data_IF_249005516251
#
_entry.id   IF_249005516251
#
_cell.length_a   1.000
_cell.length_b   1.000
_cell.length_c   1.000
_cell.angle_alpha   90.00
_cell.angle_beta   90.00
_cell.angle_gamma   90.00
#
_symmetry.space_group_name_H-M   'P 1'
#
loop_
_entity.id
_entity.type
_entity.pdbx_description
1 polymer ?
#
# COMPACT_ATOMS: atom_id res chain seq x y z
N UNK A 1 -21.66 -38.58 10.67
CA UNK A 1 -19.74 -38.35 10.65
C UNK A 1 -19.77 -36.99 12.16
N UNK A 2 -18.68 -37.50 12.74
CA UNK A 2 -19.06 -36.65 14.13
C UNK A 2 -18.09 -35.59 14.09
N UNK A 3 -18.82 -34.71 15.10
CA UNK A 3 -18.14 -33.26 14.97
C UNK A 3 -16.73 -33.15 15.16
N UNK A 4 -15.84 -33.90 15.57
CA UNK A 4 -14.87 -34.20 15.42
C UNK A 4 -13.93 -34.34 14.45
N UNK A 5 -14.44 -35.42 13.28
CA UNK A 5 -14.01 -35.39 12.20
C UNK A 5 -14.08 -34.16 11.26
N UNK A 6 -15.26 -33.78 11.32
CA UNK A 6 -15.22 -32.60 10.72
C UNK A 6 -14.73 -31.00 10.87
N UNK A 7 -14.07 -31.20 11.90
CA UNK A 7 -13.28 -30.08 13.21
C UNK A 7 -11.85 -30.33 12.17
N UNK A 8 -11.76 -31.64 12.49
CA UNK A 8 -9.84 -32.25 12.24
C UNK A 8 -9.88 -32.16 10.23
N UNK A 9 -11.07 -32.42 8.98
CA UNK A 9 -10.97 -32.25 7.66
C UNK A 9 -11.07 -31.01 7.70
N UNK A 10 -11.63 -29.87 8.30
CA UNK A 10 -11.31 -28.24 8.41
C UNK A 10 -10.20 -27.58 8.46
N UNK A 11 -9.71 -28.53 9.44
CA UNK A 11 -8.28 -28.28 9.84
C UNK A 11 -7.21 -28.57 8.62
N UNK A 12 -7.30 -29.57 7.99
CA UNK A 12 -6.36 -30.08 7.57
C UNK A 12 -6.69 -29.10 5.90
N UNK A 13 -7.58 -28.72 5.62
CA UNK A 13 -8.31 -28.17 3.79
C UNK A 13 -7.70 -26.86 4.37
N UNK A 14 -8.15 -25.94 5.14
CA UNK A 14 -7.52 -24.86 5.49
C UNK A 14 -5.98 -24.95 5.45
N UNK A 15 -5.20 -25.87 6.26
CA UNK A 15 -3.39 -25.80 6.73
C UNK A 15 -2.73 -26.21 4.65
N UNK A 16 -3.88 -27.41 4.30
CA UNK A 16 -3.37 -27.44 2.68
C UNK A 16 -3.30 -26.29 1.46
N UNK A 17 -4.55 -25.39 2.11
CA UNK A 17 -4.97 -23.93 1.31
C UNK A 17 -3.81 -22.65 1.40
N UNK A 18 -3.55 -22.57 2.60
CA UNK A 18 -2.39 -21.93 3.37
C UNK A 18 -1.07 -22.10 2.98
N UNK A 19 -0.84 -23.63 2.54
CA UNK A 19 0.71 -23.64 1.71
C UNK A 19 0.37 -23.47 0.32
N UNK A 20 -0.72 -24.09 0.12
CA UNK A 20 -1.03 -23.42 -1.24
C UNK A 20 -0.32 -21.83 -1.96
N UNK A 21 -1.00 -21.30 -0.97
CA UNK A 21 -0.60 -19.44 -1.53
C UNK A 21 0.55 -19.25 -0.67
N UNK A 22 1.19 -19.84 0.24
CA UNK A 22 2.33 -19.41 0.43
C UNK A 22 3.22 -20.05 -0.56
N UNK A 23 3.41 -20.98 -1.54
CA UNK A 23 3.59 -21.35 -2.75
C UNK A 23 3.51 -20.03 -4.05
N UNK A 24 2.08 -19.99 -3.54
CA UNK A 24 2.48 -18.82 -4.70
C UNK A 24 2.79 -17.70 -4.61
N UNK A 25 3.01 -17.46 -3.44
CA UNK A 25 3.13 -15.94 -3.08
C UNK A 25 4.94 -15.91 -3.43
N UNK A 26 5.90 -17.41 -3.16
CA UNK A 26 6.87 -17.83 -3.32
C UNK A 26 7.77 -17.81 -4.82
N UNK A 27 6.56 -18.15 -5.74
CA UNK A 27 6.80 -17.95 -7.47
C UNK A 27 7.22 -16.18 -7.22
N UNK A 28 7.09 -15.12 -6.64
CA UNK A 28 7.30 -13.85 -6.76
C UNK A 28 8.79 -13.69 -6.13
N UNK A 29 9.96 -13.62 -7.30
CA UNK A 29 11.38 -13.21 -7.28
C UNK A 29 11.35 -11.58 -7.31
N UNK A 30 11.59 -11.14 -5.93
CA UNK A 30 11.78 -9.81 -5.58
C UNK A 30 13.14 -9.49 -5.79
N UNK A 31 14.17 -8.47 -6.46
CA UNK A 31 15.07 -7.80 -6.86
C UNK A 31 15.75 -7.57 -5.63
N UNK A 32 16.79 -7.16 -5.71
CA UNK A 32 17.64 -6.23 -4.55
C UNK A 32 17.42 -5.57 -3.94
N UNK A 33 16.54 -4.71 -4.45
CA UNK A 33 16.02 -2.71 -3.75
C UNK A 33 14.24 -3.39 -3.68
N UNK A 34 13.89 -4.40 -4.02
CA UNK A 34 12.15 -4.67 -3.09
C UNK A 34 12.83 -5.77 -1.58
N UNK A 35 13.97 -6.68 -1.43
CA UNK A 35 14.24 -6.82 -0.45
C UNK A 35 14.57 -5.59 0.41
N UNK A 36 15.68 -4.74 -0.43
CA UNK A 36 16.04 -3.90 0.99
C UNK A 36 15.08 -2.49 1.47
N UNK A 37 13.57 -2.44 0.57
CA UNK A 37 12.65 -1.96 0.69
C UNK A 37 11.90 -3.00 2.15
N UNK A 38 11.73 -3.79 2.04
CA UNK A 38 11.39 -5.24 2.91
C UNK A 38 11.72 -5.09 3.89
N UNK A 39 13.13 -5.01 4.12
CA UNK A 39 13.83 -4.74 5.44
C UNK A 39 13.94 -3.53 6.27
N UNK A 40 13.62 -2.92 5.37
CA UNK A 40 13.36 -1.19 5.81
C UNK A 40 11.63 -1.47 6.45
N UNK A 41 10.87 -1.90 6.27
CA UNK A 41 9.20 -2.28 6.56
C UNK A 41 9.29 -3.43 7.68
N UNK A 42 10.24 -4.22 7.83
CA UNK A 42 10.48 -5.12 8.90
C UNK A 42 11.08 -4.46 10.19
N UNK A 43 12.00 -3.48 9.75
CA UNK A 43 12.43 -2.61 11.24
C UNK A 43 11.57 -1.52 12.29
N UNK A 44 10.49 -0.97 10.79
CA UNK A 44 10.04 0.32 11.37
C UNK A 44 8.42 -0.23 11.17
N UNK A 45 8.02 0.45 12.52
CA UNK A 45 6.35 0.92 12.50
C UNK A 45 5.64 1.42 11.70
N UNK A 46 6.47 2.66 11.10
CA UNK A 46 6.02 3.33 10.35
C UNK A 46 7.01 3.95 9.06
N UNK A 47 6.71 3.28 7.58
CA UNK A 47 7.67 3.17 6.03
C UNK A 47 6.92 4.20 5.43
N UNK A 48 8.29 5.08 5.47
CA UNK A 48 7.88 5.72 4.40
C UNK A 48 8.82 5.49 2.57
N UNK A 49 8.04 5.28 1.73
CA UNK A 49 8.83 4.66 0.35
C UNK A 49 8.39 6.07 -0.62
N UNK A 50 9.38 7.28 -0.99
CA UNK A 50 9.47 8.03 -1.64
C UNK A 50 10.16 7.86 -2.81
N UNK A 51 9.47 7.17 -3.89
CA UNK A 51 10.25 7.24 -5.45
C UNK A 51 9.17 7.58 -6.43
N UNK A 52 10.76 6.90 -7.58
CA UNK A 52 9.66 7.18 -8.70
C UNK A 52 8.33 6.17 -9.22
N UNK A 53 7.56 6.97 -10.76
CA UNK A 53 7.19 5.85 -10.70
C UNK A 53 7.75 4.50 -11.29
N UNK A 54 6.67 3.46 -11.02
CA UNK A 54 7.07 1.93 -11.88
C UNK A 54 8.38 1.36 -11.12
N UNK A 55 8.59 1.58 -10.20
CA UNK A 55 9.76 0.91 -9.31
C UNK A 55 8.86 -0.30 -8.67
N UNK A 56 7.85 -0.29 -8.74
CA UNK A 56 7.26 -1.94 -8.13
C UNK A 56 6.42 -1.82 -6.57
N UNK A 57 7.16 0.03 -5.96
CA UNK A 57 6.98 0.13 -4.92
C UNK A 57 5.78 -0.02 -3.88
N UNK A 58 4.36 -0.34 -4.93
CA UNK A 58 3.05 -0.92 -4.59
C UNK A 58 3.21 -2.42 -4.60
N UNK A 59 3.62 -2.83 -5.08
CA UNK A 59 3.47 -4.48 -5.25
C UNK A 59 4.27 -4.78 -4.05
N UNK A 60 5.70 -4.42 -3.99
CA UNK A 60 6.63 -5.11 -2.48
C UNK A 60 5.82 -4.67 -1.30
N UNK A 61 5.44 -3.58 -1.77
CA UNK A 61 4.30 -3.29 -0.20
C UNK A 61 3.15 -4.65 0.28
N UNK A 62 2.46 -4.90 -1.04
CA UNK A 62 1.64 -5.44 -1.01
C UNK A 62 1.75 -7.14 -0.72
N UNK A 63 3.03 -7.37 -1.58
CA UNK A 63 3.94 -8.70 -1.21
C UNK A 63 4.09 -8.77 0.13
N UNK A 64 4.60 -7.93 0.90
CA UNK A 64 5.19 -8.01 2.40
C UNK A 64 3.50 -8.14 3.15
N UNK A 65 2.70 -7.64 2.90
CA UNK A 65 1.57 -7.56 3.92
C UNK A 65 0.93 -9.15 3.41
N UNK A 66 0.83 -9.78 2.18
CA UNK A 66 0.77 -10.81 1.83
C UNK A 66 1.49 -11.65 2.95
N UNK A 67 2.55 -11.67 2.98
CA UNK A 67 3.30 -12.56 3.82
C UNK A 67 3.06 -12.76 5.41
N UNK A 68 2.67 -11.35 5.68
CA UNK A 68 2.25 -11.34 7.23
C UNK A 68 1.14 -11.74 7.12
N UNK A 69 -0.07 -11.39 6.04
CA UNK A 69 -1.64 -12.02 6.52
C UNK A 69 -1.36 -13.38 6.24
N UNK A 70 -0.85 -14.18 5.59
CA UNK A 70 -1.09 -15.47 5.29
C UNK A 70 -0.34 -16.12 6.80
N UNK A 71 0.88 -15.43 7.19
CA UNK A 71 1.39 -16.16 8.68
C UNK A 71 0.64 -16.42 9.58
N UNK A 72 -0.03 -14.80 9.84
CA UNK A 72 -1.07 -14.56 10.90
C UNK A 72 -2.22 -14.07 10.60
N UNK A 73 -3.42 -15.42 10.96
CA UNK A 73 -4.55 -15.05 10.65
C UNK A 73 -5.45 -14.07 11.28
N UNK A 74 -5.02 -13.38 12.32
CA UNK A 74 -5.64 -11.89 12.80
C UNK A 74 -5.18 -10.94 12.20
N UNK A 75 -4.07 -11.10 11.45
CA UNK A 75 -3.43 -9.91 10.37
C UNK A 75 -4.76 -9.18 9.75
N UNK A 76 -4.59 -7.91 9.65
CA UNK A 76 -5.74 -7.64 8.27
C UNK A 76 -4.52 -6.71 7.57
N UNK A 77 -4.98 -6.31 6.45
CA UNK A 77 -4.63 -5.30 5.45
C UNK A 77 -5.68 -4.34 4.90
N UNK A 78 -5.38 -3.34 5.42
CA UNK A 78 -5.99 -2.08 5.17
C UNK A 78 -5.04 -1.26 3.92
N UNK A 79 -5.76 -1.21 2.39
CA UNK A 79 -5.27 -0.35 1.27
C UNK A 79 -5.73 1.21 1.53
N UNK A 80 -5.11 1.90 1.97
CA UNK A 80 -5.81 3.37 1.18
C UNK A 80 -5.34 3.90 0.12
N UNK A 81 -6.04 4.05 -0.84
CA UNK A 81 -5.39 5.18 -2.23
C UNK A 81 -6.18 6.47 -2.14
N UNK A 82 -5.47 7.51 -2.50
CA UNK A 82 -6.26 8.60 -2.70
C UNK A 82 -6.93 8.69 -4.16
N UNK A 83 -8.06 9.09 -3.84
CA UNK A 83 -8.65 8.98 -5.66
C UNK A 83 -8.06 10.12 -6.42
N UNK A 84 -6.66 9.92 -7.16
CA UNK A 84 -6.01 10.88 -7.87
C UNK A 84 -7.00 11.52 -9.45
N UNK A 85 -7.05 12.62 -9.20
CA UNK A 85 -7.62 13.68 -10.07
C UNK A 85 -6.68 13.74 -10.96
N UNK A 86 -6.45 13.85 -12.77
CA UNK A 86 -5.31 13.42 -13.45
C UNK A 86 -5.17 15.29 -13.68
N UNK A 87 -4.35 15.81 -13.16
CA UNK A 87 -3.56 17.42 -13.04
C UNK A 87 -4.79 18.04 -12.60
N UNK A 88 -5.12 19.05 -13.71
CA UNK A 88 -6.19 19.94 -13.19
C UNK A 88 -7.39 19.70 -13.68
N UNK A 89 -7.57 18.96 -14.20
CA UNK A 89 -9.06 17.86 -14.90
C UNK A 89 -9.68 17.67 -13.74
N UNK A 90 -10.70 18.45 -13.27
CA UNK A 90 -11.40 17.44 -12.45
C UNK A 90 -12.46 16.38 -12.86
N UNK A 91 -12.16 15.65 -12.57
CA UNK A 91 -13.13 14.30 -12.64
C UNK A 91 -14.83 14.65 -11.76
N UNK A 92 -15.23 15.48 -13.21
CA UNK A 92 -16.73 15.58 -12.87
C UNK A 92 -17.55 14.77 -11.97
N UNK A 93 -18.73 14.96 -11.59
CA UNK A 93 -19.87 14.33 -10.92
C UNK A 93 -20.31 13.10 -12.40
N UNK A 94 -19.54 11.77 -12.12
CA UNK A 94 -19.80 10.82 -12.59
C UNK A 94 -21.34 10.50 -12.51
N UNK A 95 -22.28 9.82 -13.75
CA UNK A 95 -23.85 9.64 -13.22
C UNK A 95 -23.32 8.42 -12.67
N UNK A 96 -24.73 8.45 -11.55
CA UNK A 96 -24.27 6.88 -11.26
C UNK A 96 -25.46 7.03 -9.97
N UNK A 97 -26.33 5.95 -9.47
CA UNK A 97 -26.79 5.85 -8.43
C UNK A 97 -26.06 6.69 -7.30
N UNK A 98 -26.67 7.03 -6.08
CA UNK A 98 -26.04 7.08 -4.89
C UNK A 98 -25.06 5.98 -4.26
N UNK A 99 -25.70 4.72 -4.57
CA UNK A 99 -25.73 3.81 -3.10
C UNK A 99 -24.85 2.51 -4.42
N UNK A 100 -24.73 2.70 -5.90
CA UNK A 100 -24.31 2.22 -6.85
C UNK A 100 -22.82 2.91 -7.28
N UNK A 101 -22.87 4.54 -6.48
CA UNK A 101 -21.56 5.37 -7.63
C UNK A 101 -20.49 4.99 -6.39
N UNK A 102 -21.28 4.87 -5.31
CA UNK A 102 -19.21 4.88 -4.59
C UNK A 102 -18.58 3.78 -4.56
N UNK A 103 -19.01 2.31 -5.12
CA UNK A 103 -18.69 0.95 -5.08
C UNK A 103 -17.53 0.98 -6.56
N UNK A 104 -18.52 1.21 -7.64
CA UNK A 104 -18.23 1.73 -8.69
C UNK A 104 -17.10 2.61 -9.20
N UNK A 105 -17.34 3.69 -8.85
CA UNK A 105 -16.32 4.99 -8.44
C UNK A 105 -14.78 4.53 -7.80
N UNK A 106 -15.17 4.06 -6.43
CA UNK A 106 -13.93 3.97 -5.82
C UNK A 106 -13.34 2.80 -6.07
N UNK A 107 -13.94 1.47 -6.60
CA UNK A 107 -13.60 0.13 -6.82
C UNK A 107 -12.74 0.58 -8.39
N UNK A 108 -12.84 1.49 -9.42
CA UNK A 108 -11.52 1.68 -10.30
C UNK A 108 -10.30 2.24 -9.99
N UNK A 109 -10.46 2.96 -8.92
CA UNK A 109 -8.97 3.01 -8.18
C UNK A 109 -8.35 2.38 -7.74
N UNK A 110 -8.69 1.10 -7.03
CA UNK A 110 -8.24 0.00 -6.07
C UNK A 110 -8.38 -1.59 -7.51
N UNK A 111 -8.45 -1.04 -8.62
CA UNK A 111 -8.70 -2.57 -9.43
C UNK A 111 -6.76 -2.90 -9.87
N UNK A 112 -6.36 -1.87 -10.34
CA UNK A 112 -4.54 -2.66 -9.79
C UNK A 112 -4.06 -3.18 -8.73
N UNK A 113 -4.91 -2.67 -7.48
CA UNK A 113 -3.84 -3.23 -6.42
C UNK A 113 -4.90 -4.43 -5.95
N UNK A 114 -6.01 -4.54 -6.10
CA UNK A 114 -6.70 -5.69 -6.35
C UNK A 114 -6.92 -7.20 -7.38
N UNK A 115 -5.83 -6.32 -8.28
CA UNK A 115 -5.04 -7.95 -9.23
C UNK A 115 -3.91 -8.06 -8.30
N UNK A 116 -3.30 -7.08 -8.42
CA UNK A 116 -1.80 -7.47 -7.39
C UNK A 116 -2.03 -8.81 -6.27
N UNK A 117 -3.34 -8.31 -5.33
CA UNK A 117 -3.78 -8.89 -4.13
C UNK A 117 -4.39 -10.37 -4.76
N UNK A 118 -5.05 -10.25 -5.56
CA UNK A 118 -5.60 -11.24 -6.67
C UNK A 118 -3.99 -12.81 -6.78
N UNK A 119 -3.08 -11.69 -7.48
CA UNK A 119 -1.86 -12.85 -7.94
C UNK A 119 -1.38 -13.43 -7.00
N UNK A 120 -0.81 -12.76 -5.74
CA UNK A 120 -0.34 -12.94 -4.72
C UNK A 120 -1.18 -13.55 -3.39
N UNK A 121 -2.72 -13.93 -3.50
CA UNK A 121 -3.35 -14.51 -2.19
C UNK A 121 -4.62 -15.55 -2.73
N UNK A 122 -4.36 -15.17 -4.73
CA UNK A 122 -5.89 -15.91 -5.55
C UNK A 122 -6.94 -15.03 -5.41
N UNK A 123 -7.56 -14.50 -6.42
CA UNK A 123 -8.71 -14.07 -6.47
C UNK A 123 -9.41 -14.29 -5.48
N UNK A 124 -9.97 -15.66 -5.23
CA UNK A 124 -11.31 -16.06 -4.62
C UNK A 124 -10.75 -16.40 -2.54
N UNK A 125 -9.58 -15.77 -2.50
CA UNK A 125 -9.75 -15.29 -0.94
C UNK A 125 -9.36 -13.71 -1.03
N UNK A 126 -8.81 -13.16 -2.06
CA UNK A 126 -9.38 -11.70 -2.04
C UNK A 126 -10.80 -11.36 -1.72
N UNK A 127 -11.62 -12.25 -2.60
CA UNK A 127 -13.07 -11.90 -2.60
C UNK A 127 -13.58 -12.43 -1.22
N UNK A 128 -13.73 -13.60 -0.88
CA UNK A 128 -13.80 -13.99 0.34
C UNK A 128 -13.52 -13.19 2.00
N UNK A 129 -12.20 -12.47 1.56
CA UNK A 129 -11.93 -11.86 2.58
C UNK A 129 -11.87 -10.18 2.91
N UNK A 130 -12.49 -9.89 1.67
CA UNK A 130 -12.86 -7.92 1.37
C UNK A 130 -13.40 -8.23 2.24
N UNK A 131 -13.60 -6.90 3.57
CA UNK A 131 -14.44 -6.76 3.95
C UNK A 131 -14.56 -7.14 5.95
N UNK A 132 -13.20 -8.06 5.15
CA UNK A 132 -13.68 -8.88 7.40
C UNK A 132 -11.72 -9.00 7.43
N UNK A 133 -11.03 -9.02 6.90
CA UNK A 133 -9.59 -9.17 6.92
C UNK A 133 -8.94 -8.19 5.56
N UNK A 134 -9.60 -7.98 4.60
CA UNK A 134 -8.41 -6.99 3.51
C UNK A 134 -9.56 -6.38 3.60
N UNK A 135 -9.11 -4.67 2.97
CA UNK A 135 -9.81 -3.30 3.08
C UNK A 135 -9.15 -2.50 2.08
N UNK A 136 -10.61 -2.08 1.35
CA UNK A 136 -10.09 -0.93 0.28
C UNK A 136 -10.66 -0.08 0.57
N UNK A 137 -9.89 0.90 1.06
CA UNK A 137 -11.04 2.37 1.34
C UNK A 137 -10.13 3.86 0.72
N UNK A 138 -10.93 4.78 1.17
CA UNK A 138 -10.11 6.32 0.98
C UNK A 138 -9.54 6.64 2.53
N UNK A 139 -8.76 8.27 2.49
CA UNK A 139 -8.58 8.77 3.82
C UNK A 139 -9.78 9.12 4.26
N UNK A 140 -10.68 9.18 4.03
CA UNK A 140 -12.09 9.91 4.66
C UNK A 140 -12.85 8.79 5.86
N UNK A 141 -12.34 7.81 5.34
CA UNK A 141 -13.20 6.47 5.90
C UNK A 141 -12.12 5.58 6.77
N UNK A 142 -10.68 6.19 7.03
CA UNK A 142 -9.99 5.52 7.86
C UNK A 142 -9.96 6.65 8.94
N UNK A 143 -10.21 7.77 9.23
CA UNK A 143 -10.08 8.13 10.30
C UNK A 143 -10.94 8.31 11.36
N UNK A 144 -11.89 7.23 11.59
CA UNK A 144 -12.84 6.92 13.05
C UNK A 144 -11.78 5.40 13.12
N UNK A 145 -11.04 4.80 11.95
CA UNK A 145 -10.41 3.36 12.76
C UNK A 145 -9.08 3.22 13.20
N UNK A 146 -9.09 2.63 14.47
CA UNK A 146 -7.48 1.82 14.53
C UNK A 146 -7.54 0.78 14.07
N UNK A 147 -6.00 0.71 13.35
CA UNK A 147 -5.38 -0.13 12.30
C UNK A 147 -4.33 -0.84 13.15
N UNK A 148 -4.89 -2.17 14.01
CA UNK A 148 -3.65 -3.30 14.27
C UNK A 148 -3.20 -4.62 12.97
N UNK A 149 -3.47 -4.03 11.81
CA UNK A 149 -2.84 -4.86 11.09
C UNK A 149 -1.44 -3.69 10.33
N UNK A 150 -1.77 -4.43 9.05
CA UNK A 150 -0.94 -3.48 7.81
C UNK A 150 -1.91 -2.28 7.21
N UNK A 151 -1.16 -1.29 7.20
CA UNK A 151 -1.60 -0.21 6.72
C UNK A 151 -0.68 0.14 5.14
N UNK A 152 -1.44 0.19 4.06
CA UNK A 152 -0.61 0.58 3.09
C UNK A 152 -1.15 1.58 2.61
N UNK A 153 -0.89 3.02 3.07
CA UNK A 153 -1.01 3.85 2.19
C UNK A 153 -0.87 4.71 1.07
N UNK A 154 -1.59 4.52 -0.63
CA UNK A 154 -1.05 4.73 -1.93
C UNK A 154 -1.24 6.12 -2.14
N UNK A 155 -0.36 7.10 -3.25
CA UNK A 155 -0.67 7.77 -3.79
C UNK A 155 -0.63 8.87 -2.72
N UNK A 156 0.50 8.86 -1.89
CA UNK A 156 0.09 9.88 -0.81
C UNK A 156 0.81 11.10 -0.77
N UNK A 157 1.75 11.53 -1.90
CA UNK A 157 1.69 13.36 -2.86
C UNK A 157 0.80 14.10 -2.36
N UNK A 158 -0.38 13.28 -2.95
CA UNK A 158 -1.81 13.95 -3.05
C UNK A 158 -2.39 14.22 -1.97
N UNK A 159 -1.95 13.75 -0.97
CA UNK A 159 -2.71 14.08 0.62
C UNK A 159 -2.07 15.16 1.12
N UNK A 160 -3.37 16.03 1.82
CA UNK A 160 -3.00 17.29 2.59
C UNK A 160 -1.95 16.92 3.93
N UNK A 161 -1.01 18.00 4.18
CA UNK A 161 -0.37 17.04 5.45
C UNK A 161 -0.94 16.93 6.94
N UNK A 162 -2.31 17.43 7.02
CA UNK A 162 -3.34 17.19 7.95
C UNK A 162 -3.99 15.80 7.82
N UNK A 163 -4.30 15.04 6.56
CA UNK A 163 -4.73 14.07 6.28
C UNK A 163 -3.54 12.92 6.10
N UNK A 164 -2.49 13.24 5.98
CA UNK A 164 -1.38 12.26 6.30
C UNK A 164 -0.99 12.11 7.91
N UNK A 165 -1.56 13.60 8.69
CA UNK A 165 -1.28 13.19 10.13
C UNK A 165 -2.19 12.53 10.73
N UNK A 166 -3.59 12.75 10.21
CA UNK A 166 -4.52 11.58 10.72
C UNK A 166 -4.67 10.24 10.48
N UNK A 167 -4.10 10.20 9.72
CA UNK A 167 -3.84 8.66 8.54
C UNK A 167 -2.78 7.78 10.19
N UNK A 168 -1.47 8.76 9.77
CA UNK A 168 -0.44 8.04 10.67
C UNK A 168 -1.01 7.83 12.32
N UNK A 169 -1.78 8.44 12.43
CA UNK A 169 -2.04 8.40 14.01
C UNK A 169 -3.02 7.17 14.12
N UNK A 170 -3.78 6.66 13.24
CA UNK A 170 -4.55 5.48 13.24
C UNK A 170 -3.79 3.90 13.56
N UNK A 171 -2.63 4.10 13.48
CA UNK A 171 -1.80 2.78 13.85
C UNK A 171 -1.84 2.22 15.21
N UNK A 172 -2.49 1.00 15.48
CA UNK A 172 -2.47 1.10 17.03
C UNK A 172 -1.46 -0.21 16.98
N UNK A 173 -1.46 -0.78 18.28
CA UNK A 173 -0.69 -1.63 18.96
C UNK A 173 -0.34 -2.58 18.22
N UNK A 174 0.80 -3.21 17.44
CA UNK A 174 1.64 -4.17 16.60
C UNK A 174 1.32 -3.93 15.42
N UNK A 175 0.45 -2.90 14.67
CA UNK A 175 0.31 -2.14 13.80
C UNK A 175 1.30 -1.85 13.15
N UNK A 176 1.53 -1.90 11.67
CA UNK A 176 2.37 -1.93 10.47
C UNK A 176 1.76 -0.34 9.78
N UNK A 177 2.21 0.52 9.38
CA UNK A 177 2.35 1.86 8.15
C UNK A 177 3.50 1.75 7.42
N UNK A 178 2.68 1.47 5.35
CA UNK A 178 3.36 1.64 4.82
C UNK A 178 3.14 3.03 4.01
N UNK A 179 3.64 4.17 3.60
CA UNK A 179 3.24 5.29 3.22
C UNK A 179 4.21 4.98 1.87
N UNK A 180 3.49 5.41 0.82
CA UNK A 180 3.48 4.88 -0.82
C UNK A 180 3.60 5.80 -1.32
N UNK A 181 4.74 7.02 -1.84
CA UNK A 181 4.56 8.09 -3.13
C UNK A 181 5.31 8.10 -3.86
N UNK A 182 5.71 9.30 -4.61
CA UNK A 182 6.41 10.16 -5.60
C UNK A 182 5.76 10.96 -5.53
N UNK A 183 7.03 12.00 -4.57
CA UNK A 183 7.19 13.56 -3.87
C UNK A 183 7.50 13.76 -5.68
N UNK A 184 8.36 13.38 -6.60
CA UNK A 184 8.64 14.32 -7.65
C UNK A 184 7.64 14.30 -9.01
N UNK A 185 6.51 13.12 -8.59
CA UNK A 185 5.60 13.89 -9.60
C UNK A 185 4.42 15.24 -9.37
N UNK A 186 4.04 15.68 -8.46
CA UNK A 186 3.86 17.02 -8.07
C UNK A 186 4.80 17.93 -8.84
N UNK A 187 3.92 19.16 -9.56
CA UNK A 187 4.62 20.50 -10.04
C UNK A 187 4.55 21.71 -8.92
N UNK A 188 5.56 22.14 -8.71
CA UNK A 188 5.95 23.52 -8.22
C UNK A 188 4.68 24.16 -7.12
N UNK A 189 3.47 24.12 -8.11
CA UNK A 189 2.36 24.70 -7.41
C UNK A 189 1.24 24.23 -6.50
N UNK A 190 1.68 22.85 -6.63
CA UNK A 190 0.93 22.09 -5.77
C UNK A 190 1.57 21.14 -4.31
N UNK A 191 2.93 21.97 -4.07
CA UNK A 191 3.83 21.96 -3.02
C UNK A 191 2.81 21.81 -1.81
N UNK A 192 1.76 22.90 -1.70
CA UNK A 192 1.17 23.58 -0.73
C UNK A 192 0.34 22.37 0.03
N UNK A 193 0.16 21.15 -1.10
CA UNK A 193 -0.61 20.16 -0.23
C UNK A 193 0.16 18.74 -0.25
N UNK A 194 1.16 18.86 -0.38
CA UNK A 194 2.21 17.96 -0.46
C UNK A 194 2.32 16.97 0.82
N UNK A 195 1.44 16.49 1.80
CA UNK A 195 1.43 15.28 2.88
C UNK A 195 2.41 14.39 2.86
N UNK A 196 3.33 13.65 1.90
CA UNK A 196 4.28 13.18 2.16
C UNK A 196 5.67 13.88 1.71
N UNK A 197 5.71 14.45 1.55
CA UNK A 197 6.70 16.02 1.78
C UNK A 197 7.14 16.53 3.11
N UNK A 198 5.75 16.52 3.46
CA UNK A 198 5.49 17.36 5.02
C UNK A 198 5.92 16.46 5.88
N UNK A 199 5.72 15.08 5.76
CA UNK A 199 5.84 14.20 6.69
C UNK A 199 7.18 13.86 6.49
N UNK A 200 8.21 13.83 5.28
CA UNK A 200 9.58 13.73 5.34
C UNK A 200 10.07 14.31 5.93
N UNK A 201 9.43 15.62 6.03
CA UNK A 201 10.94 16.89 6.83
C UNK A 201 10.42 17.12 8.50
N UNK A 202 9.62 16.26 8.24
CA UNK A 202 9.08 16.10 9.82
C UNK A 202 9.77 14.98 10.64
N UNK A 203 10.10 14.07 10.51
CA UNK A 203 10.20 12.20 10.33
C UNK A 203 11.72 12.69 10.24
N UNK A 204 12.59 13.09 9.35
CA UNK A 204 14.32 12.70 9.10
C UNK A 204 15.17 14.46 9.18
N UNK A 205 15.69 14.11 9.17
CA UNK A 205 17.10 15.26 9.18
C UNK A 205 16.92 15.97 7.44
N UNK A 206 17.97 16.70 7.21
CA UNK A 206 18.73 17.17 5.98
C UNK A 206 19.33 15.50 5.19
N UNK A 207 20.05 15.41 6.10
CA UNK A 207 20.81 14.58 5.79
C UNK A 207 20.07 12.82 5.90
N UNK A 208 19.29 12.89 6.22
CA UNK A 208 18.05 11.44 5.68
C UNK A 208 17.90 10.69 7.05
N UNK A 209 18.83 11.34 8.20
CA UNK A 209 18.91 10.10 9.34
C UNK A 209 17.17 10.04 9.91
N UNK A 210 17.28 9.63 10.95
CA UNK A 210 15.85 9.46 11.24
C UNK A 210 15.85 10.15 12.73
N UNK A 211 14.94 10.89 12.75
CA UNK A 211 14.45 11.64 13.94
C UNK A 211 13.88 10.80 14.76
N UNK A 212 13.08 9.51 15.32
CA UNK A 212 11.97 8.59 15.61
C UNK A 212 12.93 7.34 14.79
N UNK A 213 12.60 6.59 16.15
CA UNK A 213 13.60 5.01 16.15
C UNK A 213 12.37 4.00 14.82
N UNK A 214 11.68 3.99 15.20
CA UNK A 214 10.50 3.62 14.53
C UNK A 214 10.00 3.72 13.54
N UNK A 215 10.24 5.07 13.02
CA UNK A 215 9.77 5.66 11.36
C UNK A 215 10.81 5.17 10.42
N UNK A 216 10.88 5.03 9.40
CA UNK A 216 12.05 4.29 8.77
C UNK A 216 11.98 5.35 7.42
N UNK A 217 12.50 4.78 6.24
CA UNK A 217 12.11 5.90 5.18
C UNK A 217 13.41 4.33 3.90
N UNK A 218 12.80 4.66 2.48
CA UNK A 218 13.02 3.82 1.74
C UNK A 218 12.91 4.84 0.22
N UNK A 219 13.37 4.81 -0.59
CA UNK A 219 13.98 5.50 -1.39
C UNK A 219 14.50 4.26 -2.46
N UNK A 220 13.60 3.94 -3.68
CA UNK A 220 14.44 3.09 -5.26
C UNK A 220 15.26 4.01 -5.97
N UNK A 221 16.16 3.67 -6.49
CA UNK A 221 17.23 4.30 -7.49
C UNK A 221 16.45 4.58 -8.61
N UNK A 222 16.78 5.17 -9.56
CA UNK A 222 16.09 5.19 -10.89
C UNK A 222 16.38 3.92 -11.84
N UNK A 223 17.43 3.32 -11.67
CA UNK A 223 18.03 1.96 -11.77
C UNK A 223 16.66 0.78 -12.10
N UNK A 224 15.84 1.12 -10.97
CA UNK A 224 14.85 0.30 -10.14
C UNK A 224 13.78 0.53 -11.13
N UNK A 225 13.07 1.53 -12.05
CA UNK A 225 12.88 1.98 -12.88
C UNK A 225 12.31 0.51 -13.63
N UNK A 226 10.90 -0.25 -13.48
CA UNK A 226 10.87 -1.60 -14.11
C UNK A 226 10.35 -1.52 -15.89
N UNK A 227 9.87 -0.23 -16.31
CA UNK A 227 9.29 0.32 -17.28
C UNK A 227 10.51 0.22 -18.59
N UNK A 228 10.08 0.46 -19.86
CA UNK A 228 11.03 1.15 -20.73
C UNK A 228 11.82 2.05 -20.64
N UNK A 229 13.10 1.78 -21.68
CA UNK A 229 13.92 3.01 -20.99
C UNK A 229 13.60 4.28 -21.13
N UNK A 230 12.68 4.59 -22.09
CA UNK A 230 12.53 5.61 -22.18
C UNK A 230 11.57 6.35 -21.05
N UNK A 231 10.84 5.43 -20.19
CA UNK A 231 9.95 5.91 -19.19
C UNK A 231 11.45 6.48 -17.86
N UNK A 232 12.56 6.34 -18.24
CA UNK A 232 13.80 6.82 -17.33
C UNK A 232 13.80 8.09 -18.26
N UNK A 233 14.15 8.41 -19.03
CA UNK A 233 13.99 9.35 -19.65
C UNK A 233 13.33 10.81 -19.40
N UNK A 234 11.96 9.94 -19.34
CA UNK A 234 10.82 11.02 -18.97
C UNK A 234 11.44 11.52 -18.05
N UNK A 235 11.23 11.05 -16.22
CA UNK A 235 11.55 10.89 -15.39
C UNK A 235 12.81 12.09 -15.42
N UNK A 236 14.36 11.87 -16.52
CA UNK A 236 14.98 12.90 -16.01
C UNK A 236 14.67 14.06 -16.42
N UNK A 237 14.23 14.23 -17.99
CA UNK A 237 13.87 15.03 -18.56
C UNK A 237 12.89 16.20 -17.47
N UNK A 238 11.83 15.23 -16.70
CA UNK A 238 10.96 16.37 -15.61
C UNK A 238 11.83 16.26 -14.47
N UNK A 239 12.66 16.79 -14.28
CA UNK A 239 13.70 16.84 -13.39
C UNK A 239 13.49 15.56 -12.16
N UNK A 240 14.59 14.97 -11.35
CA UNK A 240 14.31 13.93 -10.15
C UNK A 240 14.04 14.74 -8.82
N UNK A 241 12.86 15.22 -8.72
CA UNK A 241 13.13 15.90 -7.94
C UNK A 241 13.16 15.86 -6.56
#
# INVERSE_FOLDING_TARGET
>A
MSIEKQKVVRKIKKKSFDVEHMNRLNQFELDQWQKEMQNVIRENTITFVDSFASTGKTFCALHYAAQQYLADPTCTITVVRTPVEAGDDKIGALPGDASTSMEGKLGVHFTSTKAILSDLLGAGRVACDEGKRIFFTIPNFVLGATIDGILIADETQMLSPLTMKLILERIGAGGKCIILGASGQLYEDSKKRNGLRDAMKRFFNEDGSKKYEKIGRYSFPLEAVKRDDVVRDVITAYGIG
#
